data_IF_684966245410
#
_entry.id   IF_684966245410
#
_cell.length_a   1.000
_cell.length_b   1.000
_cell.length_c   1.000
_cell.angle_alpha   90.00
_cell.angle_beta   90.00
_cell.angle_gamma   90.00
#
_symmetry.space_group_name_H-M   'P 1'
#
loop_
_entity.id
_entity.type
_entity.pdbx_description
1 polymer ?
#
# COMPACT_ATOMS: atom_id res chain seq x y z
N UNK A 1 22.13 -9.40 -8.65
CA UNK A 1 22.52 -7.97 -8.44
C UNK A 1 21.28 -7.29 -9.08
N UNK A 2 20.73 -7.25 -10.40
CA UNK A 2 19.70 -6.76 -10.90
C UNK A 2 18.19 -6.76 -10.21
N UNK A 3 17.97 -7.79 -9.59
CA UNK A 3 16.77 -8.31 -8.53
C UNK A 3 17.18 -7.13 -7.13
N UNK A 4 18.31 -6.99 -6.65
CA UNK A 4 18.78 -5.66 -5.29
C UNK A 4 17.99 -4.47 -5.99
N UNK A 5 18.37 -4.27 -6.89
CA UNK A 5 18.48 -2.92 -8.02
C UNK A 5 16.99 -2.45 -7.80
N UNK A 6 16.09 -3.58 -8.68
CA UNK A 6 14.81 -3.60 -8.68
C UNK A 6 14.03 -3.09 -7.04
N UNK A 7 14.34 -4.01 -6.40
CA UNK A 7 13.86 -3.97 -4.78
C UNK A 7 14.44 -2.77 -4.26
N UNK A 8 15.41 -2.12 -4.50
CA UNK A 8 15.87 -0.66 -3.57
C UNK A 8 15.04 0.40 -4.68
N UNK A 9 15.00 0.42 -6.00
CA UNK A 9 14.19 1.01 -6.82
C UNK A 9 12.51 1.13 -6.31
N UNK A 10 12.14 -0.09 -5.87
CA UNK A 10 10.50 -0.19 -5.43
C UNK A 10 10.49 0.48 -4.02
N UNK A 11 11.33 0.01 -3.34
CA UNK A 11 11.44 0.71 -2.06
C UNK A 11 11.17 2.12 -1.87
N UNK A 12 12.53 2.67 -3.14
CA UNK A 12 12.74 4.22 -2.81
C UNK A 12 11.10 4.76 -3.25
N UNK A 13 10.38 4.29 -4.32
CA UNK A 13 9.56 4.98 -5.07
C UNK A 13 8.24 5.04 -3.91
N UNK A 14 7.79 3.25 -3.29
CA UNK A 14 6.72 3.16 -2.16
C UNK A 14 7.02 4.08 -1.10
N UNK A 15 8.64 4.27 -0.37
CA UNK A 15 8.74 5.44 0.51
C UNK A 15 8.14 6.90 0.26
N UNK A 16 8.59 7.34 -1.21
CA UNK A 16 7.94 8.34 -1.66
C UNK A 16 6.67 8.81 -1.67
N UNK A 17 6.31 7.65 -2.42
CA UNK A 17 4.53 7.58 -2.35
C UNK A 17 4.07 7.50 -0.87
N UNK A 18 4.34 6.76 0.17
CA UNK A 18 3.79 6.75 1.17
C UNK A 18 4.20 8.00 2.36
N UNK A 19 5.42 8.44 1.90
CA UNK A 19 5.89 9.69 2.64
C UNK A 19 4.44 10.75 2.01
N UNK A 20 3.83 10.79 0.67
CA UNK A 20 3.13 11.81 0.31
C UNK A 20 2.05 12.18 1.31
N UNK A 21 1.58 10.86 0.76
CA UNK A 21 0.04 10.11 1.59
C UNK A 21 0.29 10.22 2.81
N UNK A 22 1.20 10.31 3.99
CA UNK A 22 1.47 10.07 4.84
C UNK A 22 1.09 10.91 5.99
N UNK A 23 2.38 12.01 5.36
CA UNK A 23 2.70 13.38 5.94
C UNK A 23 1.98 14.66 5.04
N UNK A 24 1.86 13.87 3.67
CA UNK A 24 1.50 15.54 3.17
C UNK A 24 -0.04 15.37 2.96
N UNK A 25 -0.81 14.08 3.61
CA UNK A 25 -2.42 14.14 3.49
C UNK A 25 -2.80 14.00 1.58
N UNK A 26 -1.22 13.78 1.00
CA UNK A 26 -2.14 13.54 -0.89
C UNK A 26 -2.68 12.30 -0.81
N UNK A 27 -3.98 11.98 -0.82
CA UNK A 27 -4.78 10.59 -0.55
C UNK A 27 -5.77 10.93 -2.06
N UNK A 28 -5.45 11.79 -2.64
CA UNK A 28 -5.69 11.83 -4.37
C UNK A 28 -4.72 11.16 -5.08
N UNK A 29 -3.80 10.40 -4.48
CA UNK A 29 -2.59 9.57 -5.12
C UNK A 29 -3.39 8.27 -4.75
N UNK A 30 -4.43 8.01 -4.18
CA UNK A 30 -4.81 6.73 -3.86
C UNK A 30 -6.47 6.49 -3.74
N UNK A 31 -6.91 8.20 -4.13
CA UNK A 31 -8.48 7.98 -4.36
C UNK A 31 -9.47 7.36 -5.36
N UNK A 32 -8.66 7.02 -6.21
CA UNK A 32 -9.64 6.69 -7.37
C UNK A 32 -10.45 7.73 -8.23
N UNK A 33 -11.28 7.26 -8.96
CA UNK A 33 -12.32 8.19 -9.78
C UNK A 33 -13.08 9.26 -8.66
N UNK A 34 -13.42 8.48 -7.53
CA UNK A 34 -14.31 9.23 -7.00
C UNK A 34 -14.14 9.30 -5.30
N UNK A 35 -13.16 10.68 -5.30
CA UNK A 35 -12.48 11.20 -4.45
C UNK A 35 -13.52 12.02 -3.11
N UNK A 36 -14.82 12.63 -3.95
CA UNK A 36 -15.88 12.94 -3.08
C UNK A 36 -16.59 11.64 -1.63
N UNK A 37 -16.61 10.59 -2.30
CA UNK A 37 -16.91 9.66 -1.22
C UNK A 37 -15.86 9.42 -0.15
N UNK A 38 -14.85 9.82 0.13
CA UNK A 38 -14.07 9.74 1.15
C UNK A 38 -14.60 10.38 2.56
N UNK A 39 -15.19 10.30 3.77
CA UNK A 39 -15.40 10.87 4.92
C UNK A 39 -14.55 11.17 5.65
N UNK A 40 -13.12 10.41 5.52
CA UNK A 40 -11.87 10.71 6.82
C UNK A 40 -10.70 10.83 5.69
N UNK A 41 -10.57 11.71 5.17
CA UNK A 41 -9.19 11.96 4.46
C UNK A 41 -8.07 12.13 5.05
N UNK A 42 -8.19 12.28 6.19
CA UNK A 42 -7.09 12.36 7.52
C UNK A 42 -6.36 11.12 7.96
N UNK A 43 -7.54 10.04 8.22
CA UNK A 43 -7.46 9.15 8.80
C UNK A 43 -7.13 8.00 7.59
N UNK A 44 -8.18 8.31 6.47
CA UNK A 44 -7.36 7.53 5.33
C UNK A 44 -5.96 7.49 5.10
N UNK A 45 -5.49 8.74 4.87
CA UNK A 45 -4.19 9.09 5.04
C UNK A 45 -2.98 8.81 5.86
N UNK A 46 -3.54 8.61 7.00
CA UNK A 46 -2.60 8.08 8.24
C UNK A 46 -2.42 6.72 8.38
N UNK A 47 -3.88 5.82 7.74
CA UNK A 47 -3.62 4.47 7.79
C UNK A 47 -2.88 4.15 6.57
N UNK A 48 -3.28 3.99 5.12
CA UNK A 48 -3.29 3.69 3.68
C UNK A 48 -1.53 4.15 3.82
N UNK A 49 -0.84 5.75 4.33
CA UNK A 49 0.18 6.02 4.11
C UNK A 49 1.32 5.29 4.77
N UNK A 50 0.64 4.90 5.99
CA UNK A 50 1.64 4.07 7.00
C UNK A 50 1.73 2.75 6.79
N UNK A 51 0.88 2.42 6.03
CA UNK A 51 1.18 0.72 5.08
C UNK A 51 2.08 0.86 4.01
N UNK A 52 1.66 2.24 3.15
CA UNK A 52 2.58 1.95 2.01
C UNK A 52 3.95 2.68 2.56
N UNK A 53 4.50 2.93 3.47
CA UNK A 53 5.92 2.67 4.18
C UNK A 53 6.35 1.77 4.77
N UNK A 54 5.61 0.66 5.05
CA UNK A 54 5.71 -0.62 6.11
C UNK A 54 6.28 -1.07 5.05
N UNK A 55 5.35 -1.89 3.57
CA UNK A 55 5.84 -2.25 2.49
C UNK A 55 6.98 -2.17 1.92
N UNK A 56 7.24 -0.62 2.16
CA UNK A 56 8.39 0.05 1.07
C UNK A 56 9.62 -0.62 2.54
N UNK A 57 9.41 -0.26 3.47
CA UNK A 57 11.12 -0.93 4.45
C UNK A 57 10.60 -1.80 4.46
N UNK A 58 9.57 -3.22 4.35
CA UNK A 58 9.60 -4.53 3.86
C UNK A 58 10.73 -4.86 2.51
N UNK A 59 10.14 -4.73 1.27
CA UNK A 59 10.89 -4.48 -0.16
C UNK A 59 12.36 -4.04 0.13
N UNK A 60 12.69 -3.19 1.16
CA UNK A 60 13.98 -2.67 1.32
C UNK A 60 14.94 -3.67 2.04
N UNK A 61 14.05 -4.59 2.99
CA UNK A 61 14.97 -5.37 3.80
C UNK A 61 15.30 -6.67 2.95
N UNK A 62 14.06 -7.09 1.85
CA UNK A 62 14.19 -7.96 1.10
C UNK A 62 15.66 -7.43 0.13
N UNK A 63 15.82 -6.70 -0.46
CA UNK A 63 16.41 -5.55 -1.15
C UNK A 63 17.99 -6.31 -0.86
N UNK A 64 18.28 -5.87 0.93
CA UNK A 64 19.17 -5.73 1.65
C UNK A 64 19.75 -7.79 1.55
N UNK A 65 18.90 -8.34 1.79
CA UNK A 65 18.71 -10.05 1.51
C UNK A 65 19.41 -10.40 0.52
N UNK A 66 18.80 -9.92 -0.59
CA UNK A 66 19.04 -10.55 -2.18
C UNK A 66 20.43 -9.87 -2.44
N UNK A 67 21.07 -8.66 -1.87
CA UNK A 67 22.16 -7.74 -2.00
C UNK A 67 23.63 -8.38 -1.47
N UNK A 68 23.32 -9.36 -0.42
CA UNK A 68 24.25 -10.20 0.48
C UNK A 68 23.91 -11.42 0.05
N UNK A 69 23.33 -11.84 -1.05
CA UNK A 69 23.35 -12.96 -1.46
C UNK A 69 22.79 -14.12 -0.91
N UNK A 70 21.73 -14.06 0.50
CA UNK A 70 20.98 -14.82 1.38
C UNK A 70 19.28 -15.06 0.31
N UNK A 71 19.94 -15.38 -0.50
CA UNK A 71 18.44 -15.99 -1.77
C UNK A 71 18.21 -17.10 -1.18
N UNK A 72 16.93 -17.62 -0.88
CA UNK A 72 16.21 -18.55 -0.78
C UNK A 72 14.69 -18.14 -1.37
N UNK A 73 14.35 -19.64 -1.33
CA UNK A 73 12.87 -19.75 -1.61
C UNK A 73 11.74 -19.40 -0.64
N UNK A 74 12.34 -19.84 0.97
CA UNK A 74 11.85 -19.63 1.91
C UNK A 74 11.84 -18.09 2.44
N UNK A 75 12.88 -17.28 1.98
CA UNK A 75 12.66 -16.07 2.28
C UNK A 75 11.81 -15.42 1.31
N UNK A 76 11.65 -15.86 0.22
CA UNK A 76 10.61 -15.32 -0.69
C UNK A 76 9.25 -15.50 -0.39
N UNK A 77 9.30 -16.64 0.23
CA UNK A 77 8.01 -17.57 0.98
C UNK A 77 7.36 -16.14 1.88
N UNK A 78 8.56 -15.84 2.30
CA UNK A 78 7.82 -15.01 3.39
C UNK A 78 7.24 -13.58 3.48
N UNK A 79 8.32 -13.31 2.33
CA UNK A 79 7.77 -11.85 1.52
C UNK A 79 6.90 -11.90 1.35
N UNK A 80 6.52 -12.95 0.27
CA UNK A 80 5.17 -12.85 -0.74
C UNK A 80 3.91 -13.09 0.21
N UNK A 81 4.28 -14.22 1.41
CA UNK A 81 3.38 -14.06 2.55
C UNK A 81 2.77 -12.28 3.32
N UNK A 82 3.69 -12.35 3.51
CA UNK A 82 3.98 -10.51 4.20
C UNK A 82 3.11 -9.70 3.73
N UNK A 83 3.25 -9.68 2.04
CA UNK A 83 2.76 -8.63 1.41
C UNK A 83 2.20 -8.88 0.77
N UNK A 84 0.90 -10.04 0.80
CA UNK A 84 -0.55 -10.39 0.55
C UNK A 84 -0.92 -10.32 1.95
N UNK A 85 -0.52 -9.80 3.08
CA UNK A 85 -1.06 -9.83 4.03
C UNK A 85 -1.59 -8.24 4.39
N UNK A 86 -0.42 -7.80 3.82
CA UNK A 86 -0.42 -6.13 3.78
C UNK A 86 -1.68 -5.69 2.94
N UNK A 87 -1.01 -6.03 1.83
CA UNK A 87 -2.03 -5.24 1.04
C UNK A 87 -3.89 -6.02 1.03
N UNK A 88 -4.02 -6.90 1.68
CA UNK A 88 -5.20 -7.02 1.86
C UNK A 88 -5.64 -6.43 3.31
N UNK A 89 -4.74 -6.00 4.16
CA UNK A 89 -5.07 -5.44 5.56
C UNK A 89 -5.30 -3.73 4.64
N UNK A 90 -4.63 -3.57 4.09
CA UNK A 90 -4.62 -2.07 3.17
C UNK A 90 -5.83 -2.02 2.38
N UNK A 91 -6.13 -2.33 1.56
CA UNK A 91 -7.33 -3.13 0.78
C UNK A 91 -9.13 -3.09 1.75
N UNK A 92 -8.87 -3.61 2.78
CA UNK A 92 -10.29 -4.23 3.07
C UNK A 92 -10.16 -3.31 4.32
N UNK A 93 -8.85 -2.82 5.23
CA UNK A 93 -9.20 -1.37 6.45
C UNK A 93 -9.17 0.16 5.48
N UNK A 94 -9.54 0.47 4.15
CA UNK A 94 -9.54 1.96 3.36
C UNK A 94 -11.00 1.88 3.18
N UNK A 95 -11.96 0.79 3.31
CA UNK A 95 -13.27 0.87 2.86
C UNK A 95 -14.06 1.52 4.16
N UNK A 96 -12.86 1.21 5.55
CA UNK A 96 -13.77 1.97 6.83
C UNK A 96 -14.01 3.72 6.56
N UNK A 97 -13.54 4.07 5.83
CA UNK A 97 -13.41 5.44 5.31
C UNK A 97 -14.21 5.83 3.73
N UNK A 98 -14.67 5.21 3.45
CA UNK A 98 -15.75 5.79 2.69
C UNK A 98 -17.42 5.57 3.23
N UNK A 99 -18.30 5.90 2.33
CA UNK A 99 -19.22 6.30 3.00
C UNK A 99 -20.23 5.05 2.24
N UNK A 100 -20.70 4.27 2.71
CA UNK A 100 -21.89 3.19 2.00
C UNK A 100 -22.41 3.43 1.05
N UNK A 101 -22.17 3.06 0.19
CA UNK A 101 -22.39 2.90 -1.29
C UNK A 101 -24.00 3.23 -1.06
N UNK A 102 -25.08 4.05 -1.18
CA UNK A 102 -26.89 4.12 -1.23
C UNK A 102 -26.72 3.56 -2.43
N UNK A 103 -27.89 2.04 -1.48
CA UNK A 103 -28.44 1.13 -2.61
C UNK A 103 -28.79 2.10 -3.52
N UNK A 104 -28.25 2.16 -5.19
CA UNK A 104 -28.84 2.73 -5.94
C UNK A 104 -30.34 2.28 -6.59
N UNK A 105 -31.26 2.41 -6.18
CA UNK A 105 -32.70 2.31 -6.44
C UNK A 105 -32.90 1.39 -7.67
N UNK A 106 -33.39 0.02 -7.60
CA UNK A 106 -33.85 -0.60 -8.41
C UNK A 106 -34.97 0.43 -9.38
N UNK A 107 -34.83 1.20 -10.25
CA UNK A 107 -35.53 1.67 -11.50
C UNK A 107 -36.92 0.48 -11.67
N UNK A 108 -37.79 0.41 -10.87
CA UNK A 108 -39.03 -0.32 -11.43
C UNK A 108 -39.51 0.54 -12.93
N UNK A 109 -39.18 -0.48 -14.29
CA UNK A 109 -39.75 -0.38 -15.44
C UNK A 109 -40.71 -1.11 -15.32
#
# INVERSE_FOLDING_TARGET
>A
MLEAIVLFGSATLLTYLGYQIRYRGRVDLISGPQPEQITDHAGLAHFAGAAVLRIAFITFIMGVTVFFEYDSTVIWGIYIVTMLLLVGIVVVGSFRFFEPAEPTGVDEE
#
